data_IF_340976171180
#
_entry.id   IF_340976171180
#
_cell.length_a   1.000
_cell.length_b   1.000
_cell.length_c   1.000
_cell.angle_alpha   90.00
_cell.angle_beta   90.00
_cell.angle_gamma   90.00
#
_symmetry.space_group_name_H-M   'P 1'
#
loop_
_entity.id
_entity.type
_entity.pdbx_description
1 polymer ?
#
# COMPACT_ATOMS: atom_id res chain seq x y z
N UNK A 1 35.55 43.79 -64.42
CA UNK A 1 34.76 44.67 -64.65
C UNK A 1 33.32 44.68 -64.06
N UNK A 2 32.97 45.92 -63.38
CA UNK A 2 31.65 45.49 -62.32
C UNK A 2 29.92 46.01 -63.59
N UNK A 3 28.83 45.68 -63.61
CA UNK A 3 28.17 46.66 -62.30
C UNK A 3 26.75 45.51 -61.71
N UNK A 4 26.41 46.10 -60.47
CA UNK A 4 26.01 47.37 -60.15
C UNK A 4 24.92 47.99 -60.37
N UNK A 5 24.11 48.25 -59.00
CA UNK A 5 23.07 48.78 -59.10
C UNK A 5 21.49 48.08 -59.18
N UNK A 6 20.45 48.26 -58.60
CA UNK A 6 19.57 48.90 -57.20
C UNK A 6 18.90 49.84 -58.47
N UNK A 7 17.17 49.53 -57.39
CA UNK A 7 16.12 50.62 -57.81
C UNK A 7 15.39 51.88 -58.93
N UNK A 8 14.46 51.87 -58.72
CA UNK A 8 13.21 52.20 -57.61
C UNK A 8 12.27 51.99 -58.77
N UNK A 9 10.93 51.83 -57.84
CA UNK A 9 9.58 53.43 -57.33
C UNK A 9 8.37 53.10 -57.73
N UNK A 10 8.16 53.18 -55.96
CA UNK A 10 6.59 54.01 -55.75
C UNK A 10 5.56 53.49 -56.55
N UNK A 11 4.22 53.25 -56.28
CA UNK A 11 3.47 54.50 -55.78
C UNK A 11 2.74 54.45 -54.38
N UNK A 12 2.64 55.42 -53.33
CA UNK A 12 2.05 55.50 -52.42
C UNK A 12 0.46 56.12 -52.51
N UNK A 13 0.00 55.41 -52.12
CA UNK A 13 -1.19 56.11 -52.11
C UNK A 13 -2.12 55.97 -50.77
N UNK A 14 -1.72 57.39 -49.69
CA UNK A 14 -2.56 57.66 -48.43
C UNK A 14 -3.55 57.78 -48.30
N UNK A 15 -5.06 57.13 -47.76
CA UNK A 15 -6.13 58.13 -47.07
C UNK A 15 -6.53 57.00 -45.81
N UNK A 16 -6.72 56.89 -44.61
CA UNK A 16 -7.22 57.63 -43.96
C UNK A 16 -8.42 57.17 -43.26
N UNK A 17 -8.57 56.80 -42.01
CA UNK A 17 -9.81 55.97 -41.28
C UNK A 17 -9.53 55.29 -39.98
N UNK A 18 -9.30 55.61 -39.11
CA UNK A 18 -9.63 55.16 -37.85
C UNK A 18 -10.07 53.80 -37.25
N UNK A 19 -9.22 53.73 -36.24
CA UNK A 19 -9.21 52.95 -35.05
C UNK A 19 -10.24 51.95 -35.20
N UNK A 20 -10.18 50.87 -34.88
CA UNK A 20 -10.41 49.40 -34.09
C UNK A 20 -9.72 49.13 -33.85
N UNK A 21 -9.30 49.43 -31.94
CA UNK A 21 -8.63 48.38 -31.39
C UNK A 21 -9.45 47.10 -31.46
N UNK A 22 -8.62 45.89 -31.80
CA UNK A 22 -8.82 44.64 -31.69
C UNK A 22 -8.52 43.73 -30.30
N UNK A 23 -9.70 44.08 -29.77
CA UNK A 23 -9.64 43.03 -28.32
C UNK A 23 -8.74 41.95 -28.64
N UNK A 24 -7.55 41.99 -27.89
CA UNK A 24 -6.35 40.83 -27.63
C UNK A 24 -7.65 40.33 -26.37
N UNK A 25 -8.14 39.07 -26.94
CA UNK A 25 -9.22 38.01 -26.03
C UNK A 25 -7.64 37.75 -25.18
N UNK A 26 -7.38 38.07 -23.99
CA UNK A 26 -6.77 37.57 -23.21
C UNK A 26 -7.11 36.20 -22.64
N UNK A 27 -6.38 34.83 -23.29
CA UNK A 27 -7.11 33.19 -22.80
C UNK A 27 -6.83 33.83 -21.43
N UNK A 28 -7.92 33.79 -20.77
CA UNK A 28 -7.80 32.93 -19.18
C UNK A 28 -6.94 32.03 -19.10
N UNK A 29 -5.75 32.04 -18.06
CA UNK A 29 -5.47 30.91 -17.64
C UNK A 29 -6.72 30.39 -17.05
N UNK A 30 -6.76 28.87 -17.68
CA UNK A 30 -7.75 28.19 -16.53
C UNK A 30 -7.26 27.87 -15.50
N UNK A 31 -8.61 28.54 -14.71
CA UNK A 31 -7.65 28.43 -13.48
C UNK A 31 -7.15 26.79 -13.11
N UNK A 32 -6.23 26.49 -12.11
CA UNK A 32 -5.86 25.41 -11.96
C UNK A 32 -7.37 24.90 -10.74
N UNK A 33 -7.66 23.52 -11.21
CA UNK A 33 -8.48 22.89 -10.30
C UNK A 33 -8.19 22.91 -9.17
N UNK A 34 -8.21 23.36 -7.89
CA UNK A 34 -8.22 23.01 -6.81
C UNK A 34 -8.42 21.98 -6.16
N UNK A 35 -7.36 21.34 -5.72
CA UNK A 35 -7.36 19.69 -5.09
C UNK A 35 -8.56 20.00 -4.24
N UNK A 36 -9.10 18.80 -3.66
CA UNK A 36 -9.58 18.74 -2.79
C UNK A 36 -8.89 18.30 -0.95
N UNK A 37 -9.44 18.57 0.06
CA UNK A 37 -9.28 18.52 1.03
C UNK A 37 -9.55 17.65 1.88
N UNK A 38 -8.40 17.05 2.24
CA UNK A 38 -8.98 16.03 3.97
C UNK A 38 -9.75 16.31 4.53
N UNK A 39 -10.56 15.07 5.04
CA UNK A 39 -11.14 15.39 5.59
C UNK A 39 -10.82 14.81 7.47
N UNK A 40 -10.35 15.02 8.43
CA UNK A 40 -10.33 14.48 9.55
C UNK A 40 -10.75 13.76 10.17
N UNK A 41 -10.55 12.44 10.65
CA UNK A 41 -11.38 10.99 11.28
C UNK A 41 -12.43 11.69 12.29
N UNK A 42 -13.82 11.69 12.23
CA UNK A 42 -14.55 11.65 13.13
C UNK A 42 -14.87 10.25 13.42
N UNK A 43 -14.54 9.90 14.49
CA UNK A 43 -14.65 7.98 14.50
C UNK A 43 -16.21 8.30 15.60
N UNK A 44 -15.73 8.80 16.95
CA UNK A 44 -17.24 9.20 17.69
C UNK A 44 -18.71 9.45 17.16
N UNK A 45 -18.80 10.36 16.46
CA UNK A 45 -20.11 10.52 15.34
C UNK A 45 -20.47 8.93 14.53
N UNK A 46 -19.58 8.59 13.69
CA UNK A 46 -19.97 7.15 13.25
C UNK A 46 -19.78 5.64 14.12
N UNK A 47 -19.12 5.84 15.24
CA UNK A 47 -19.27 4.86 15.89
C UNK A 47 -18.98 5.69 17.45
N UNK A 48 -20.64 5.50 18.32
CA UNK A 48 -20.82 5.77 19.90
C UNK A 48 -20.15 4.97 20.60
N UNK A 49 -19.60 3.57 19.78
CA UNK A 49 -18.78 2.56 21.02
C UNK A 49 -17.34 2.65 20.59
N UNK A 50 -16.67 3.75 19.62
CA UNK A 50 -15.40 3.67 19.81
C UNK A 50 -14.79 4.86 20.73
N UNK A 51 -13.66 4.66 21.57
CA UNK A 51 -12.95 5.31 22.52
C UNK A 51 -11.66 5.55 22.13
N UNK A 52 -10.76 6.54 22.93
CA UNK A 52 -9.37 6.78 23.05
C UNK A 52 -8.94 5.87 24.23
N UNK A 53 -10.14 5.32 25.06
CA UNK A 53 -9.68 5.19 26.13
C UNK A 53 -9.72 3.54 25.79
N UNK A 54 -8.34 2.89 26.50
CA UNK A 54 -7.97 1.39 26.14
C UNK A 54 -9.27 0.67 26.84
N UNK A 55 -9.69 -0.65 26.44
CA UNK A 55 -11.08 -2.02 26.67
C UNK A 55 -10.18 -2.41 27.59
N UNK A 56 -10.87 -2.92 28.88
CA UNK A 56 -10.76 -3.38 29.92
C UNK A 56 -10.46 -4.60 30.06
N UNK A 57 -10.74 -5.66 29.19
CA UNK A 57 -10.59 -7.29 28.64
C UNK A 57 -9.54 -7.57 28.92
N UNK A 58 -8.80 -8.30 28.90
CA UNK A 58 -7.83 -9.19 29.04
C UNK A 58 -7.21 -9.57 27.83
N UNK A 59 -8.18 -9.64 26.59
CA UNK A 59 -7.53 -10.01 25.76
C UNK A 59 -7.62 -8.94 24.79
N UNK A 60 -8.30 -7.94 24.68
CA UNK A 60 -8.00 -6.77 24.39
C UNK A 60 -7.22 -6.15 24.79
N UNK A 61 -6.46 -5.60 26.13
CA UNK A 61 -5.10 -5.17 26.55
C UNK A 61 -4.09 -5.89 25.93
N UNK A 62 -4.47 -7.35 26.00
CA UNK A 62 -2.66 -8.18 25.58
C UNK A 62 -2.31 -8.04 23.78
N UNK A 63 -4.28 -7.47 23.24
CA UNK A 63 -3.75 -7.14 21.62
C UNK A 63 -3.08 -6.14 21.59
N UNK A 64 -3.76 -4.87 22.30
CA UNK A 64 -3.62 -3.55 22.31
C UNK A 64 -1.78 -3.57 22.59
N UNK A 65 -1.18 -4.21 23.82
CA UNK A 65 -0.10 -4.08 23.97
C UNK A 65 1.08 -4.70 23.11
N UNK A 66 0.47 -6.01 22.54
CA UNK A 66 1.37 -6.46 21.64
C UNK A 66 1.76 -6.18 19.96
N UNK A 67 0.42 -5.48 19.61
CA UNK A 67 0.62 -5.08 17.90
C UNK A 67 0.50 -3.69 18.17
N UNK A 68 0.64 -3.05 19.21
CA UNK A 68 0.99 -1.26 19.32
C UNK A 68 -0.15 -0.92 19.06
N UNK A 69 -1.59 -1.37 18.81
CA UNK A 69 -2.72 -0.43 18.50
C UNK A 69 -2.99 0.23 18.85
N UNK A 70 -3.32 1.49 17.91
CA UNK A 70 -4.12 2.69 18.46
C UNK A 70 -4.94 3.01 18.48
N UNK A 71 -5.69 4.25 19.26
CA UNK A 71 -7.07 4.76 19.50
C UNK A 71 -7.67 4.83 18.02
N UNK A 72 -8.69 4.67 17.60
CA UNK A 72 -10.17 4.53 18.24
C UNK A 72 -9.70 2.73 18.56
N UNK A 73 -10.29 2.39 19.99
CA UNK A 73 -10.73 1.53 20.55
C UNK A 73 -11.60 0.70 20.50
N UNK A 74 -12.33 -0.47 19.76
CA UNK A 74 -13.60 -0.72 19.78
C UNK A 74 -14.51 -1.28 21.19
N UNK A 75 -15.19 -0.43 21.46
CA UNK A 75 -15.75 -1.81 23.01
C UNK A 75 -16.83 -2.55 22.64
N UNK A 76 -17.33 -2.29 21.43
CA UNK A 76 -18.44 -3.28 21.24
C UNK A 76 -17.56 -4.76 20.20
N UNK A 77 -16.27 -4.74 20.80
CA UNK A 77 -15.42 -5.86 20.47
C UNK A 77 -15.76 -6.67 21.61
N UNK A 78 -16.27 -7.94 21.32
CA UNK A 78 -16.55 -8.88 22.86
C UNK A 78 -14.73 -9.04 23.15
N UNK A 79 -14.78 -9.94 24.53
CA UNK A 79 -13.18 -10.62 24.68
C UNK A 79 -13.35 -12.29 23.57
N UNK A 80 -14.18 -12.40 23.26
CA UNK A 80 -14.27 -13.46 22.67
C UNK A 80 -13.24 -13.04 21.34
N UNK A 81 -14.27 -12.13 20.75
CA UNK A 81 -13.74 -11.90 19.49
C UNK A 81 -11.97 -10.53 19.19
N UNK A 82 -11.72 -10.28 20.60
CA UNK A 82 -10.21 -10.00 20.99
C UNK A 82 -9.48 -11.46 21.15
N UNK A 83 -10.06 -12.28 21.40
CA UNK A 83 -9.31 -13.79 21.62
C UNK A 83 -9.12 -14.28 20.42
N UNK A 84 -10.12 -14.41 19.58
CA UNK A 84 -9.84 -14.55 17.95
C UNK A 84 -8.87 -13.86 17.30
N UNK A 85 -9.06 -12.53 17.44
CA UNK A 85 -7.80 -11.81 16.99
C UNK A 85 -6.44 -11.79 17.37
N UNK A 86 -6.20 -12.25 18.36
CA UNK A 86 -4.99 -12.33 19.02
C UNK A 86 -4.86 -14.03 18.64
N UNK A 87 -5.56 -15.13 18.59
CA UNK A 87 -5.21 -15.93 17.48
C UNK A 87 -4.57 -15.88 16.49
N UNK A 88 -5.50 -15.67 15.76
CA UNK A 88 -5.12 -15.13 14.74
C UNK A 88 -4.27 -14.59 13.91
N UNK A 89 -3.91 -13.71 14.55
CA UNK A 89 -2.63 -12.77 14.38
C UNK A 89 -0.94 -13.52 15.08
N UNK A 90 -1.58 -14.07 16.13
CA UNK A 90 -0.38 -14.99 16.39
C UNK A 90 -0.25 -16.27 15.62
N UNK A 91 -0.69 -16.70 15.37
CA UNK A 91 -0.59 -17.89 14.10
C UNK A 91 -0.02 -17.32 13.26
N UNK A 92 -0.61 -16.22 12.32
CA UNK A 92 0.16 -15.86 11.36
C UNK A 92 1.66 -14.97 11.49
N UNK A 93 1.77 -14.30 12.94
CA UNK A 93 3.22 -13.90 13.39
C UNK A 93 4.25 -15.50 13.15
N UNK A 94 3.82 -16.72 13.36
CA UNK A 94 4.58 -17.78 13.68
C UNK A 94 4.95 -18.48 12.11
N UNK A 95 4.17 -17.84 10.75
CA UNK A 95 4.60 -18.30 9.83
C UNK A 95 5.03 -17.38 8.96
N UNK A 96 5.55 -15.68 9.60
CA UNK A 96 5.85 -15.05 9.33
C UNK A 96 7.23 -14.57 9.85
N UNK A 97 8.03 -15.90 11.03
CA UNK A 97 8.99 -15.57 11.72
C UNK A 97 9.93 -16.56 10.56
N UNK A 98 11.10 -15.70 10.31
CA UNK A 98 12.40 -16.91 9.44
C UNK A 98 12.85 -17.98 10.52
N UNK A 99 12.97 -18.96 9.30
CA UNK A 99 12.89 -20.36 10.29
C UNK A 99 12.37 -21.11 11.03
N UNK A 100 11.01 -20.59 10.96
CA UNK A 100 9.82 -21.54 11.59
C UNK A 100 9.50 -22.57 10.42
N UNK A 101 10.00 -23.71 10.35
CA UNK A 101 9.61 -24.81 9.48
C UNK A 101 8.40 -25.60 10.45
N UNK A 102 7.15 -25.78 9.67
CA UNK A 102 6.39 -26.41 9.83
C UNK A 102 5.35 -27.24 8.27
N UNK A 103 6.46 -26.90 7.19
CA UNK A 103 5.55 -26.96 5.93
C UNK A 103 5.91 -25.79 4.62
N UNK A 104 6.46 -25.61 3.76
CA UNK A 104 6.68 -23.95 3.20
C UNK A 104 5.82 -24.03 2.29
N UNK A 105 4.91 -23.30 2.62
CA UNK A 105 4.11 -22.46 2.03
C UNK A 105 4.20 -21.01 1.36
N UNK A 106 5.01 -20.76 1.72
CA UNK A 106 6.23 -19.75 0.69
C UNK A 106 7.32 -20.67 0.66
N UNK A 107 7.18 -20.74 -1.05
CA UNK A 107 8.43 -21.77 -1.63
C UNK A 107 9.02 -20.49 -2.03
N UNK A 108 10.47 -20.05 -1.51
CA UNK A 108 10.82 -18.92 -2.21
C UNK A 108 11.95 -19.51 -2.93
N UNK A 109 12.10 -20.48 -2.81
CA UNK A 109 13.58 -21.30 -3.86
C UNK A 109 12.89 -21.70 -5.27
N UNK A 110 11.94 -21.05 -5.88
CA UNK A 110 11.40 -21.26 -6.65
C UNK A 110 10.57 -19.52 -7.30
N UNK A 111 11.12 -18.79 -6.23
CA UNK A 111 10.57 -17.15 -6.45
C UNK A 111 12.45 -16.23 -6.47
N UNK A 112 12.10 -15.75 -7.45
CA UNK A 112 13.86 -14.44 -7.55
C UNK A 112 13.66 -13.73 -6.71
N UNK A 113 12.76 -13.33 -5.65
CA UNK A 113 12.96 -12.56 -4.51
C UNK A 113 12.67 -13.05 -2.67
N UNK A 114 13.49 -12.79 -2.00
CA UNK A 114 13.27 -13.49 -0.69
C UNK A 114 12.55 -12.67 -0.38
N UNK A 115 10.75 -13.46 0.45
CA UNK A 115 9.69 -13.38 0.70
C UNK A 115 9.65 -12.10 1.99
N UNK A 116 10.57 -12.62 2.74
CA UNK A 116 10.59 -11.89 4.57
C UNK A 116 11.38 -10.06 3.63
N UNK A 117 12.25 -10.35 2.80
CA UNK A 117 12.56 -9.24 2.42
C UNK A 117 11.53 -8.02 1.43
N UNK A 118 10.76 -8.94 0.65
CA UNK A 118 9.58 -8.07 -0.29
C UNK A 118 8.29 -8.07 1.33
N UNK A 119 8.26 -8.03 2.19
CA UNK A 119 7.58 -7.89 3.23
C UNK A 119 8.28 -6.92 4.01
N UNK A 120 9.01 -6.89 4.39
CA UNK A 120 10.17 -5.56 4.34
C UNK A 120 9.65 -3.96 3.87
N UNK A 121 10.05 -4.27 2.36
CA UNK A 121 9.70 -3.02 1.41
C UNK A 121 8.74 -2.65 0.95
N UNK A 122 7.45 -4.05 1.13
CA UNK A 122 6.10 -3.68 0.78
C UNK A 122 5.84 -2.84 2.48
N UNK A 123 5.83 -3.39 3.67
CA UNK A 123 5.66 -2.69 4.76
C UNK A 123 6.42 -0.57 4.99
N UNK A 124 7.62 -0.17 4.35
CA UNK A 124 8.52 0.19 4.11
C UNK A 124 7.56 1.43 3.30
N UNK A 125 6.79 0.94 2.38
CA UNK A 125 6.25 1.49 1.29
C UNK A 125 4.60 1.71 1.72
N UNK A 126 4.34 0.77 2.20
CA UNK A 126 2.81 1.42 3.34
C UNK A 126 3.01 2.43 4.23
N UNK A 127 4.49 2.36 5.07
CA UNK A 127 4.29 3.56 6.08
C UNK A 127 4.65 5.03 4.95
N UNK A 128 5.59 4.77 3.94
CA UNK A 128 5.64 6.33 3.27
C UNK A 128 4.44 6.83 2.93
N UNK A 129 3.79 6.20 2.73
CA UNK A 129 1.89 6.79 1.93
C UNK A 129 1.15 7.50 3.26
N UNK A 130 1.62 6.76 4.63
CA UNK A 130 1.17 7.63 5.64
C UNK A 130 1.95 8.49 6.11
N UNK A 131 2.85 8.84 5.54
CA UNK A 131 3.97 9.76 6.01
C UNK A 131 4.07 11.40 5.35
N UNK A 132 3.47 11.15 4.11
CA UNK A 132 2.83 12.26 2.87
C UNK A 132 1.35 12.33 3.16
N UNK A 133 0.82 12.36 4.44
CA UNK A 133 -0.39 12.38 4.43
C UNK A 133 0.02 14.23 5.08
N UNK A 134 -1.49 15.08 5.37
CA UNK A 134 -1.69 16.28 6.08
C UNK A 134 -1.60 16.17 7.73
N UNK A 135 -1.67 15.06 8.01
CA UNK A 135 -1.90 14.90 9.55
C UNK A 135 -0.59 15.25 9.94
N UNK A 136 -0.88 15.91 11.61
CA UNK A 136 0.11 16.52 12.41
C UNK A 136 0.96 15.20 12.26
N UNK A 137 2.47 15.49 12.87
CA UNK A 137 3.72 14.36 12.83
C UNK A 137 3.01 13.55 13.75
N UNK A 138 3.32 13.78 14.60
CA UNK A 138 2.96 12.53 15.78
C UNK A 138 2.01 11.58 15.44
N UNK A 139 1.14 12.19 14.90
CA UNK A 139 0.03 11.14 14.41
C UNK A 139 0.07 10.12 13.16
N UNK A 140 0.81 11.24 12.39
CA UNK A 140 1.37 10.13 11.26
C UNK A 140 2.70 8.94 11.62
N UNK A 141 3.39 9.65 12.18
CA UNK A 141 4.51 8.66 12.62
C UNK A 141 3.86 7.27 13.54
N UNK A 142 3.07 7.95 14.28
CA UNK A 142 2.44 6.56 15.08
C UNK A 142 1.50 5.67 14.08
N UNK A 143 0.72 6.09 13.18
CA UNK A 143 -0.40 5.34 12.27
C UNK A 143 0.92 4.71 11.47
N UNK A 144 2.09 5.22 10.73
CA UNK A 144 2.96 4.30 10.10
C UNK A 144 3.48 3.24 10.61
N UNK A 145 4.05 3.75 12.21
CA UNK A 145 4.89 2.53 12.77
C UNK A 145 3.83 1.27 13.16
N UNK A 146 3.10 1.59 13.43
CA UNK A 146 1.80 0.22 13.52
C UNK A 146 1.47 -0.32 12.40
N UNK A 147 1.57 0.72 11.42
CA UNK A 147 0.89 0.06 10.03
C UNK A 147 2.08 -1.04 9.40
N UNK A 148 3.42 -0.73 9.71
CA UNK A 148 4.25 -1.34 9.27
C UNK A 148 4.77 -3.22 9.59
N UNK A 149 4.59 -3.00 11.26
CA UNK A 149 4.01 -4.26 11.67
C UNK A 149 2.68 -5.01 11.62
N UNK A 150 2.06 -4.86 11.02
CA UNK A 150 0.63 -5.07 10.37
C UNK A 150 0.07 -5.75 9.07
N UNK A 151 1.28 -6.17 8.26
CA UNK A 151 1.13 -6.61 7.15
C UNK A 151 1.68 -8.17 7.07
N UNK A 152 1.00 -9.13 6.75
CA UNK A 152 1.02 -10.48 6.85
C UNK A 152 0.96 -11.20 5.47
N UNK A 153 2.24 -12.08 4.79
CA UNK A 153 1.94 -13.24 4.41
C UNK A 153 0.90 -14.12 4.37
N UNK A 154 0.39 -14.43 4.08
CA UNK A 154 -1.04 -15.71 3.86
C UNK A 154 -0.04 -16.91 3.09
N UNK A 155 0.19 -16.67 1.68
CA UNK A 155 0.54 -17.26 0.85
C UNK A 155 1.47 -17.20 0.10
N UNK A 156 2.44 -17.52 -0.27
CA UNK A 156 3.23 -17.06 -1.67
C UNK A 156 4.28 -18.30 -2.20
N UNK A 157 3.35 -18.59 -3.74
CA UNK A 157 3.62 -19.73 -4.66
C UNK A 157 4.91 -18.97 -5.63
N UNK A 158 5.27 -19.18 -6.31
CA UNK A 158 6.27 -19.06 -7.32
C UNK A 158 6.55 -20.56 -8.11
N UNK A 159 6.92 -19.87 -9.20
CA UNK A 159 7.22 -20.69 -10.29
C UNK A 159 8.51 -19.99 -11.27
N UNK A 160 9.78 -20.23 -11.10
CA UNK A 160 10.63 -19.61 -11.86
C UNK A 160 11.61 -20.83 -12.55
N UNK A 161 11.26 -21.52 -13.71
CA UNK A 161 11.85 -22.96 -14.27
C UNK A 161 12.85 -21.84 -15.32
N UNK A 162 12.94 -22.39 -16.06
CA UNK A 162 13.26 -22.23 -17.60
C UNK A 162 12.36 -21.84 -18.81
N UNK A 163 11.03 -22.02 -18.15
CA UNK A 163 9.52 -22.00 -18.39
C UNK A 163 9.17 -19.98 -18.44
N UNK A 164 7.58 -20.26 -17.86
CA UNK A 164 7.10 -19.04 -17.42
C UNK A 164 7.22 -19.17 -16.09
N UNK A 165 7.54 -18.11 -16.02
CA UNK A 165 7.78 -17.05 -14.37
C UNK A 165 5.97 -16.91 -13.84
N UNK A 166 5.44 -17.15 -12.98
CA UNK A 166 4.63 -17.09 -12.43
C UNK A 166 4.83 -17.24 -10.57
N UNK A 167 3.73 -15.81 -10.42
CA UNK A 167 4.05 -16.01 -8.95
C UNK A 167 2.46 -15.64 -8.18
N UNK A 168 2.34 -16.38 -6.70
CA UNK A 168 0.97 -16.05 -6.17
C UNK A 168 0.72 -15.46 -5.08
N UNK A 169 0.98 -13.96 -4.73
CA UNK A 169 1.06 -13.88 -3.19
C UNK A 169 -0.52 -13.55 -2.99
N UNK A 170 -0.70 -13.70 -1.48
CA UNK A 170 -1.44 -13.51 -0.82
C UNK A 170 -1.15 -12.86 0.67
N UNK A 171 -1.79 -11.25 0.44
CA UNK A 171 -1.49 -10.82 1.70
C UNK A 171 -2.65 -10.10 3.41
N UNK A 172 -2.12 -9.68 4.02
CA UNK A 172 -3.15 -8.85 4.80
C UNK A 172 -2.45 -7.95 5.09
N UNK A 173 -3.27 -7.44 5.80
CA UNK A 173 -3.55 -5.80 6.01
C UNK A 173 -4.19 -5.78 7.25
N UNK A 174 -3.69 -5.51 8.91
CA UNK A 174 -4.63 -5.02 9.87
C UNK A 174 -4.39 -3.71 10.06
N UNK A 175 -5.74 -3.27 10.43
CA UNK A 175 -5.95 -1.76 10.88
C UNK A 175 -4.84 -1.46 12.02
N UNK A 176 -4.53 -0.48 11.89
CA UNK A 176 -3.37 0.19 12.98
C UNK A 176 -4.22 0.60 14.23
N UNK A 177 -5.70 0.52 14.27
CA UNK A 177 -6.80 1.33 15.09
C UNK A 177 -7.16 -0.40 16.12
N UNK A 178 -7.25 -0.35 16.93
CA UNK A 178 -8.24 -1.53 17.81
C UNK A 178 -9.55 -1.61 17.29
N UNK A 179 -10.01 -2.07 16.16
CA UNK A 179 -11.54 -1.71 15.73
C UNK A 179 -11.65 -3.55 14.97
N UNK A 180 -10.28 -4.16 14.84
CA UNK A 180 -10.57 -5.79 14.63
C UNK A 180 -10.49 -5.95 13.04
N UNK A 181 -10.50 -4.72 12.09
CA UNK A 181 -10.65 -4.99 10.41
C UNK A 181 -9.03 -5.16 10.15
N UNK A 182 -9.12 -5.92 8.68
CA UNK A 182 -8.64 -6.35 8.07
C UNK A 182 -8.81 -6.41 6.39
N UNK A 183 -7.70 -6.20 5.51
CA UNK A 183 -7.75 -5.91 3.90
C UNK A 183 -6.97 -7.13 3.66
N UNK A 184 -7.72 -8.21 3.05
CA UNK A 184 -6.93 -9.53 1.85
C UNK A 184 -6.84 -8.57 1.03
N UNK A 185 -5.21 -9.43 0.81
CA UNK A 185 -5.08 -9.41 -1.17
C UNK A 185 -4.68 -10.48 -1.62
N UNK A 186 -4.58 -10.28 -2.88
CA UNK A 186 -4.35 -11.47 -3.78
C UNK A 186 -3.90 -11.27 -4.60
N UNK A 187 -1.92 -10.95 -5.48
CA UNK A 187 -1.47 -10.63 -6.08
C UNK A 187 -0.78 -11.88 -7.35
N UNK A 188 -1.55 -11.73 -8.53
CA UNK A 188 -1.67 -13.22 -9.15
C UNK A 188 -0.72 -11.80 -10.70
N UNK A 189 0.75 -12.57 -10.28
CA UNK A 189 1.45 -12.43 -11.72
C UNK A 189 2.02 -13.82 -12.67
N UNK A 190 1.98 -13.54 -13.94
CA UNK A 190 2.62 -14.41 -14.73
C UNK A 190 3.00 -13.97 -15.94
N UNK A 191 4.11 -14.32 -16.53
CA UNK A 191 5.09 -14.10 -17.58
C UNK A 191 5.96 -14.80 -18.19
N UNK A 192 5.70 -15.03 -19.71
CA UNK A 192 6.53 -16.21 -20.60
C UNK A 192 7.31 -14.94 -21.87
N UNK A 193 8.79 -15.30 -21.66
CA UNK A 193 9.76 -14.49 -22.40
C UNK A 193 9.10 -14.35 -24.20
N UNK A 194 8.71 -15.49 -24.18
CA UNK A 194 8.80 -16.10 -25.45
C UNK A 194 7.52 -16.12 -26.23
N UNK A 195 6.61 -16.25 -25.38
CA UNK A 195 4.69 -15.84 -25.80
C UNK A 195 4.44 -14.47 -25.60
N UNK A 196 4.86 -13.74 -25.09
CA UNK A 196 4.21 -12.35 -25.25
C UNK A 196 3.33 -12.38 -23.97
N UNK A 197 3.19 -13.06 -23.37
CA UNK A 197 2.30 -13.57 -22.48
C UNK A 197 2.49 -12.80 -20.74
N UNK A 198 2.08 -12.04 -20.70
CA UNK A 198 2.15 -11.00 -19.57
C UNK A 198 1.22 -10.67 -19.11
N UNK A 199 0.89 -10.79 -17.86
CA UNK A 199 -0.60 -9.65 -17.03
C UNK A 199 -0.28 -10.74 -15.38
N UNK A 200 -0.90 -9.42 -15.06
CA UNK A 200 -0.55 -9.56 -13.38
C UNK A 200 -1.97 -9.00 -12.74
N UNK A 201 -2.45 -9.28 -11.50
CA UNK A 201 -3.72 -8.29 -11.18
C UNK A 201 -3.80 -8.47 -9.50
N UNK A 202 -4.07 -6.90 -8.97
CA UNK A 202 -3.93 -7.48 -7.61
C UNK A 202 -5.85 -7.13 -6.95
N UNK A 203 -5.83 -7.64 -6.24
CA UNK A 203 -7.43 -7.72 -5.47
C UNK A 203 -7.06 -7.83 -4.46
N UNK A 204 -8.08 -6.17 -3.95
CA UNK A 204 -8.63 -6.60 -2.39
C UNK A 204 -9.93 -6.99 -1.88
N UNK A 205 -9.93 -7.12 -0.20
CA UNK A 205 -11.42 -7.82 0.13
C UNK A 205 -10.74 -6.73 1.06
N UNK A 206 -12.17 -5.83 2.06
CA UNK A 206 -12.18 -5.90 3.35
C UNK A 206 -12.84 -6.91 4.15
N UNK A 207 -12.52 -6.60 5.28
CA UNK A 207 -13.05 -7.96 6.26
C UNK A 207 -13.32 -7.35 7.34
N UNK A 208 -14.56 -7.32 8.01
CA UNK A 208 -14.68 -6.86 9.70
C UNK A 208 -14.37 -7.74 10.81
N UNK A 209 -14.98 -7.92 11.74
CA UNK A 209 -14.34 -8.44 13.38
C UNK A 209 -14.95 -10.28 12.88
N UNK A 210 -16.24 -10.01 12.66
CA UNK A 210 -17.15 -10.92 12.57
C UNK A 210 -16.54 -12.05 11.61
N UNK A 211 -15.60 -11.67 10.63
CA UNK A 211 -14.69 -12.07 9.48
C UNK A 211 -13.57 -13.06 10.39
N UNK A 212 -13.21 -13.00 11.81
CA UNK A 212 -12.18 -13.25 12.28
C UNK A 212 -12.09 -15.06 12.39
N UNK A 213 -11.12 -16.16 11.44
CA UNK A 213 -10.81 -17.22 11.47
C UNK A 213 -9.70 -17.82 11.99
N UNK A 214 -9.32 -18.45 13.65
CA UNK A 214 -8.32 -18.16 14.00
C UNK A 214 -7.95 -19.74 13.55
N UNK A 215 -8.79 -20.60 13.18
CA UNK A 215 -8.64 -22.23 12.97
C UNK A 215 -7.88 -22.49 11.08
N UNK A 216 -8.37 -21.08 10.57
CA UNK A 216 -7.49 -20.97 8.94
C UNK A 216 -7.20 -19.62 9.01
N UNK A 217 -6.49 -19.06 10.12
CA UNK A 217 -5.99 -17.40 9.64
C UNK A 217 -4.98 -17.48 8.86
N UNK A 218 -4.41 -18.39 8.08
CA UNK A 218 -3.89 -18.12 6.16
C UNK A 218 -4.74 -17.83 5.04
N UNK A 219 -6.37 -18.28 5.10
CA UNK A 219 -7.29 -18.35 4.24
C UNK A 219 -7.82 -17.00 3.62
N UNK A 220 -6.76 -16.44 2.75
CA UNK A 220 -7.39 -15.09 2.11
C UNK A 220 -9.01 -14.96 1.87
N UNK A 221 -9.84 -13.67 1.70
CA UNK A 221 -10.71 -13.93 1.53
C UNK A 221 -11.18 -12.98 -0.06
N UNK A 222 -10.20 -12.50 -0.65
CA UNK A 222 -10.51 -12.12 -1.67
C UNK A 222 -10.64 -12.81 -2.90
N UNK A 223 -10.42 -13.85 -3.15
CA UNK A 223 -10.15 -15.32 -4.27
C UNK A 223 -10.87 -16.30 -4.15
N UNK A 224 -11.58 -17.10 -4.52
CA UNK A 224 -12.02 -18.24 -4.67
C UNK A 224 -11.55 -19.12 -6.04
N UNK A 225 -11.16 -20.41 -5.14
CA UNK A 225 -9.84 -20.75 -5.98
C UNK A 225 -8.99 -20.19 -6.26
N UNK A 226 -8.03 -20.07 -7.90
CA UNK A 226 -6.78 -19.55 -8.19
C UNK A 226 -7.60 -17.76 -8.47
N UNK A 227 -8.10 -17.46 -9.83
CA UNK A 227 -7.90 -15.78 -9.89
C UNK A 227 -9.45 -15.72 -10.14
N UNK A 228 -10.45 -16.11 -9.33
CA UNK A 228 -11.73 -15.81 -9.48
C UNK A 228 -12.23 -14.56 -8.06
N UNK A 229 -12.27 -13.66 -8.11
CA UNK A 229 -12.75 -12.67 -7.10
C UNK A 229 -13.72 -13.32 -6.14
N UNK A 230 -14.32 -12.88 -4.92
CA UNK A 230 -15.12 -12.86 -4.26
C UNK A 230 -15.99 -12.09 -4.18
N UNK A 231 -17.73 -12.50 -4.51
CA UNK A 231 -18.45 -10.89 -4.56
C UNK A 231 -17.69 -9.92 -3.24
N UNK A 232 -17.94 -8.92 -3.39
CA UNK A 232 -17.23 -7.93 -2.36
C UNK A 232 -16.04 -7.70 -2.76
N UNK A 233 -15.07 -8.28 -3.43
CA UNK A 233 -13.91 -8.15 -3.95
C UNK A 233 -13.98 -7.10 -4.94
N UNK A 234 -12.50 -5.88 -4.70
CA UNK A 234 -11.85 -5.23 -5.74
C UNK A 234 -10.78 -5.81 -6.44
N UNK A 235 -10.74 -5.60 -7.87
CA UNK A 235 -9.52 -5.77 -8.42
C UNK A 235 -9.38 -4.01 -8.89
N UNK A 236 -8.12 -3.99 -7.71
CA UNK A 236 -7.47 -2.64 -7.69
C UNK A 236 -6.30 -2.35 -8.71
N UNK A 237 -5.49 -3.12 -9.58
CA UNK A 237 -5.38 -3.32 -10.96
C UNK A 237 -5.43 -4.51 -11.64
N UNK A 238 -5.14 -4.34 -12.58
CA UNK A 238 -4.89 -5.76 -13.61
C UNK A 238 -4.02 -5.20 -14.85
N UNK A 239 -3.07 -5.61 -15.57
CA UNK A 239 -2.57 -5.72 -16.75
C UNK A 239 -2.68 -6.67 -17.72
N UNK A 240 -2.13 -6.58 -18.77
CA UNK A 240 -2.16 -8.00 -19.82
C UNK A 240 -1.53 -7.58 -21.01
N UNK A 241 0.06 -8.30 -21.39
CA UNK A 241 0.95 -7.36 -22.19
C UNK A 241 1.63 -6.53 -22.01
N UNK A 242 2.04 -5.56 -22.92
CA UNK A 242 2.68 -4.22 -23.36
C UNK A 242 1.78 -2.81 -23.13
N UNK A 243 0.23 -2.62 -22.86
CA UNK A 243 -0.13 -1.85 -23.38
C UNK A 243 -1.35 -1.96 -22.51
N UNK A 244 -2.06 -2.41 -22.17
CA UNK A 244 -3.30 -2.54 -21.40
C UNK A 244 -3.42 -2.81 -20.00
N UNK A 245 -2.94 -1.64 -19.20
CA UNK A 245 -2.77 -1.57 -17.86
C UNK A 245 -4.29 -0.32 -17.41
N UNK A 246 -5.26 -1.85 -16.42
CA UNK A 246 -6.33 -0.96 -15.49
C UNK A 246 -6.18 -1.06 -14.64
N UNK A 247 -6.12 0.52 -13.61
CA UNK A 247 -6.56 0.71 -12.63
C UNK A 247 -8.24 0.88 -12.47
N UNK A 248 -8.68 0.52 -11.09
CA UNK A 248 -9.86 0.97 -10.74
C UNK A 248 -10.24 2.14 -10.59
N UNK A 249 -11.96 2.63 -9.79
CA UNK A 249 -12.29 3.82 -9.63
C UNK A 249 -11.91 4.33 -8.24
N UNK A 250 -11.78 5.77 -8.26
CA UNK A 250 -11.13 6.33 -7.13
C UNK A 250 -12.20 6.06 -6.12
N UNK A 251 -13.85 5.78 -6.18
CA UNK A 251 -14.86 5.02 -5.49
C UNK A 251 -14.63 4.11 -4.82
N UNK A 252 -14.52 2.98 -5.77
CA UNK A 252 -13.73 1.69 -5.37
C UNK A 252 -12.33 1.69 -4.34
N UNK A 253 -11.46 2.51 -4.51
CA UNK A 253 -9.98 2.61 -4.22
C UNK A 253 -10.41 3.34 -2.55
N UNK A 254 -11.65 3.84 -2.75
CA UNK A 254 -11.95 5.18 -0.89
C UNK A 254 -12.43 3.88 -0.29
N UNK A 255 -13.08 3.10 -0.91
CA UNK A 255 -14.22 1.71 -0.12
C UNK A 255 -13.13 1.12 1.18
N UNK A 256 -11.72 1.22 1.01
CA UNK A 256 -11.16 0.48 1.31
C UNK A 256 -10.31 1.03 2.66
N UNK A 257 -10.56 3.09 3.05
CA UNK A 257 -10.54 3.75 4.24
C UNK A 257 -11.24 3.46 5.22
N UNK A 258 -12.49 3.30 5.01
CA UNK A 258 -12.97 2.91 6.58
C UNK A 258 -12.60 1.39 7.30
N UNK A 259 -11.75 0.74 6.72
CA UNK A 259 -11.58 -0.61 6.98
C UNK A 259 -10.40 -0.27 7.81
N UNK A 260 -9.37 0.67 7.03
CA UNK A 260 -8.21 0.19 7.25
C UNK A 260 -8.39 1.16 8.64
N UNK A 261 -9.13 2.93 8.69
CA UNK A 261 -8.95 4.10 9.24
C UNK A 261 -10.16 4.08 9.57
N UNK A 262 -11.34 3.77 9.91
CA UNK A 262 -13.06 3.88 10.02
C UNK A 262 -12.88 5.12 10.00
N UNK A 263 -12.45 5.69 8.45
CA UNK A 263 -13.21 6.98 8.29
C UNK A 263 -13.05 6.90 6.72
N UNK A 264 -13.91 8.33 6.17
CA UNK A 264 -13.37 8.75 4.79
C UNK A 264 -13.20 10.01 4.24
N UNK A 265 -12.80 9.93 3.56
CA UNK A 265 -11.77 11.19 2.92
C UNK A 265 -10.53 11.84 3.75
N UNK A 266 -10.08 10.54 3.97
CA UNK A 266 -8.72 11.08 5.12
C UNK A 266 -7.62 11.05 4.27
N UNK A 267 -7.46 10.28 3.71
CA UNK A 267 -6.54 9.97 2.71
C UNK A 267 -6.65 10.32 1.15
N UNK A 268 -6.30 10.64 0.35
CA UNK A 268 -6.58 11.15 -0.70
C UNK A 268 -6.52 9.72 -1.79
N UNK A 269 -7.96 9.23 -2.62
CA UNK A 269 -7.57 7.99 -3.90
C UNK A 269 -5.84 7.91 -3.86
N UNK A 270 -5.23 8.71 -4.22
CA UNK A 270 -3.97 8.32 -4.78
C UNK A 270 -3.04 7.57 -3.49
N UNK A 271 -2.97 8.14 -2.28
CA UNK A 271 -2.57 7.33 -1.31
C UNK A 271 -3.11 6.16 -1.01
N UNK A 272 -4.32 5.99 -0.94
CA UNK A 272 -4.65 4.92 -0.90
C UNK A 272 -4.28 4.07 -2.13
N UNK A 273 -4.04 4.11 -2.99
CA UNK A 273 -3.60 3.21 -4.10
C UNK A 273 -2.83 2.91 -3.63
N UNK A 274 -1.61 3.81 -3.64
CA UNK A 274 -0.37 3.47 -3.40
C UNK A 274 -0.26 2.91 -1.70
N UNK A 275 -0.53 2.80 -1.00
CA UNK A 275 -0.53 1.99 0.44
C UNK A 275 -1.56 0.52 -0.25
N UNK A 276 -2.50 0.06 -0.98
CA UNK A 276 -3.43 -1.12 -1.09
C UNK A 276 -2.20 -1.94 -2.35
N UNK A 277 -1.49 -1.16 -3.09
CA UNK A 277 -0.65 -1.87 -3.98
C UNK A 277 0.69 -1.92 -3.48
N UNK A 278 1.38 -1.13 -2.54
CA UNK A 278 2.42 -1.66 -1.54
C UNK A 278 1.58 -3.30 -0.76
N UNK A 279 0.84 -2.93 0.22
CA UNK A 279 0.39 -3.83 1.47
C UNK A 279 0.20 -5.52 0.17
N UNK A 280 -0.41 -5.27 -1.13
CA UNK A 280 -0.60 -6.23 -1.99
C UNK A 280 0.56 -7.03 -2.72
N UNK A 281 1.88 -6.49 -2.28
CA UNK A 281 3.25 -6.95 -2.76
C UNK A 281 3.41 -6.54 -4.20
N UNK A 282 2.76 -5.87 -5.03
CA UNK A 282 2.74 -5.82 -6.61
C UNK A 282 3.67 -5.55 -7.18
N UNK A 283 3.97 -6.15 -8.21
CA UNK A 283 5.79 -5.69 -8.81
C UNK A 283 6.59 -5.93 -7.65
N UNK A 284 6.75 -6.59 -6.67
CA UNK A 284 8.02 -6.86 -5.89
C UNK A 284 8.60 -8.28 -5.90
N UNK A 285 8.13 -8.68 -6.90
CA UNK A 285 9.07 -10.34 -7.36
C UNK A 285 9.93 -10.06 -8.60
N UNK A 286 10.47 -9.01 -8.75
CA UNK A 286 11.23 -9.56 -9.95
C UNK A 286 10.87 -9.03 -11.35
N UNK A 287 10.12 -8.17 -11.05
CA UNK A 287 9.22 -8.14 -12.21
C UNK A 287 9.82 -6.99 -13.45
N UNK A 288 10.94 -7.72 -13.96
CA UNK A 288 11.91 -6.41 -15.06
C UNK A 288 11.67 -6.74 -16.26
N UNK A 289 10.93 -6.24 -16.77
CA UNK A 289 10.57 -5.72 -18.27
C UNK A 289 9.37 -5.54 -18.33
N UNK A 290 9.42 -4.42 -18.35
CA UNK A 290 7.85 -3.23 -19.29
C UNK A 290 8.07 -2.15 -20.27
N UNK A 291 7.82 -2.19 -21.01
CA UNK A 291 7.92 -0.78 -22.00
C UNK A 291 7.16 0.13 -21.18
N UNK A 292 5.96 -0.14 -20.59
CA UNK A 292 5.08 0.55 -19.62
C UNK A 292 5.13 0.15 -18.24
N UNK A 293 5.72 1.11 -16.95
CA UNK A 293 5.42 0.49 -15.72
C UNK A 293 3.81 0.64 -15.19
N UNK A 294 3.26 -0.75 -14.54
CA UNK A 294 2.33 -0.98 -14.37
C UNK A 294 1.97 -0.17 -13.08
N UNK A 295 2.94 -0.09 -12.53
CA UNK A 295 2.46 1.33 -11.15
C UNK A 295 2.35 2.45 -11.80
N UNK A 296 3.16 2.95 -12.56
CA UNK A 296 2.86 4.20 -12.64
C UNK A 296 2.12 4.82 -13.72
N UNK A 297 1.92 3.58 -14.25
CA UNK A 297 0.55 4.07 -15.52
C UNK A 297 -0.67 3.94 -14.51
N UNK A 298 -1.02 2.68 -13.47
CA UNK A 298 -2.17 2.71 -12.55
C UNK A 298 -2.40 3.73 -11.80
N UNK A 299 -1.82 4.07 -11.19
CA UNK A 299 -1.60 5.59 -9.81
C UNK A 299 -1.63 6.86 -10.86
N UNK A 300 -1.82 6.92 -11.94
CA UNK A 300 -1.79 8.27 -12.99
C UNK A 300 -3.33 8.39 -13.04
N UNK A 301 -3.91 7.69 -12.83
CA UNK A 301 -5.71 7.77 -12.78
C UNK A 301 -5.67 8.81 -11.61
N UNK A 302 -4.85 8.38 -10.55
CA UNK A 302 -5.75 9.42 -9.38
C UNK A 302 -4.83 10.33 -8.55
N UNK A 303 -4.99 11.31 -7.87
CA UNK A 303 -4.14 13.13 -7.65
C UNK A 303 -4.41 12.71 -6.05
N UNK A 304 -3.58 13.37 -5.57
CA UNK A 304 -3.26 13.79 -4.02
C UNK A 304 -4.31 14.85 -3.48
N UNK A 305 -4.76 15.02 -1.95
CA UNK A 305 -5.35 15.77 -1.75
C UNK A 305 -4.57 17.01 -1.44
N UNK A 306 -5.17 18.53 -1.17
CA UNK A 306 -4.09 19.15 -0.80
C UNK A 306 -3.32 19.56 0.10
N UNK A 307 -1.68 19.33 -0.38
CA UNK A 307 -1.22 19.44 1.04
C UNK A 307 -0.56 17.92 0.95
N UNK A 308 -0.70 16.76 0.46
CA UNK A 308 -0.28 15.94 0.49
C UNK A 308 1.17 15.87 -0.73
N UNK A 309 1.97 14.46 -0.17
CA UNK A 309 3.60 14.96 -0.73
C UNK A 309 3.31 12.88 -0.60
N UNK A 310 4.92 12.86 -0.97
CA UNK A 310 5.41 11.16 -0.95
C UNK A 310 5.24 10.64 -0.16
N UNK A 311 6.35 11.48 1.06
CA UNK A 311 6.65 11.57 2.20
C UNK A 311 7.59 11.06 2.26
N UNK A 312 9.05 11.14 1.12
CA UNK A 312 9.82 11.00 1.18
C UNK A 312 10.98 11.19 2.12
N UNK A 313 10.99 12.38 2.56
CA UNK A 313 11.87 12.78 3.62
C UNK A 313 11.65 11.92 5.35
N UNK A 314 10.38 12.01 5.55
CA UNK A 314 10.25 11.12 6.59
C UNK A 314 10.54 9.60 6.43
N UNK A 315 9.94 9.29 5.77
CA UNK A 315 10.37 7.87 5.04
C UNK A 315 11.80 7.18 5.45
N UNK A 316 12.73 8.32 4.78
CA UNK A 316 14.24 7.88 5.02
C UNK A 316 14.97 7.91 6.28
N UNK A 317 14.40 9.36 7.42
CA UNK A 317 14.41 9.04 8.33
C UNK A 317 14.01 8.35 9.72
N UNK A 318 12.81 7.67 9.09
CA UNK A 318 12.22 6.44 10.15
C UNK A 318 13.07 5.32 9.59
N UNK A 319 13.20 4.91 8.55
CA UNK A 319 14.12 3.88 8.06
C UNK A 319 15.63 3.60 8.88
N UNK A 320 16.41 4.31 8.42
CA UNK A 320 17.15 5.05 9.00
C UNK A 320 17.47 4.43 10.81
N UNK A 321 16.32 4.93 11.53
CA UNK A 321 16.29 4.69 12.98
C UNK A 321 15.14 3.43 13.00
N UNK A 322 14.71 2.86 12.09
CA UNK A 322 14.26 1.17 12.10
C UNK A 322 15.28 0.42 11.91
N UNK A 323 16.51 0.54 11.14
CA UNK A 323 17.76 0.16 10.53
C UNK A 323 18.81 0.17 11.80
N UNK A 324 18.71 1.02 12.66
CA UNK A 324 19.59 1.38 14.05
C UNK A 324 19.10 0.09 15.03
N UNK A 325 17.74 0.12 15.29
CA UNK A 325 17.26 -0.72 15.86
C UNK A 325 16.73 -2.12 15.93
N UNK A 326 16.91 -2.70 14.81
CA UNK A 326 17.33 -3.96 14.45
C UNK A 326 18.58 -5.02 14.29
N UNK A 327 19.44 -3.62 14.16
CA UNK A 327 20.91 -4.43 14.85
C UNK A 327 21.33 -3.98 16.46
N UNK A 328 20.53 -3.58 17.09
CA UNK A 328 20.21 -3.58 18.55
C UNK A 328 19.31 -4.70 19.04
N UNK A 329 18.77 -4.80 18.02
CA UNK A 329 17.77 -6.02 18.73
C UNK A 329 18.06 -7.58 18.81
N UNK A 330 18.56 -8.27 19.78
CA UNK A 330 19.14 -9.83 19.86
C UNK A 330 18.19 -10.40 19.16
N UNK A 331 18.72 -11.50 18.39
CA UNK A 331 18.20 -12.61 17.53
C UNK A 331 17.74 -13.64 18.96
N UNK A 332 16.61 -13.91 18.30
CA UNK A 332 15.78 -14.89 18.94
C UNK A 332 16.89 -16.46 18.54
N UNK A 333 16.65 -16.87 19.65
CA UNK A 333 17.24 -18.52 19.51
C UNK A 333 16.27 -19.29 18.83
N UNK A 334 16.66 -19.48 17.50
CA UNK A 334 15.81 -20.20 16.94
C UNK A 334 16.22 -22.00 17.18
N UNK A 335 17.44 -22.22 18.19
CA UNK A 335 18.30 -23.45 17.73
C UNK A 335 19.41 -23.63 16.67
N UNK A 336 19.87 -24.95 15.93
CA UNK A 336 20.78 -25.31 15.32
C UNK A 336 19.98 -24.58 13.39
N UNK A 337 19.17 -23.67 13.79
CA UNK A 337 18.71 -23.30 11.99
C UNK A 337 20.06 -22.31 12.04
N UNK A 338 20.60 -22.55 11.09
CA UNK A 338 21.44 -21.87 10.29
C UNK A 338 20.92 -20.53 9.33
N UNK A 339 20.09 -19.48 9.74
CA UNK A 339 19.96 -18.71 8.93
C UNK A 339 21.01 -17.58 8.01
N UNK A 340 20.79 -17.29 7.11
CA UNK A 340 21.52 -16.26 6.10
C UNK A 340 21.60 -14.89 6.81
N UNK A 341 22.68 -13.89 6.81
CA UNK A 341 22.65 -12.22 7.23
C UNK A 341 21.04 -11.61 7.02
N UNK A 342 20.66 -12.12 5.70
CA UNK A 342 19.35 -11.59 5.21
C UNK A 342 17.88 -12.27 5.93
N UNK A 343 18.32 -13.27 6.71
CA UNK A 343 17.01 -13.98 7.65
C UNK A 343 17.37 -14.04 9.09
N UNK A 344 17.93 -12.89 9.24
CA UNK A 344 17.72 -12.96 11.14
C UNK A 344 16.75 -13.44 12.02
N UNK A 345 16.63 -13.94 12.60
CA UNK A 345 16.08 -15.02 13.65
C UNK A 345 14.88 -14.10 14.40
N UNK A 346 13.42 -14.41 13.50
CA UNK A 346 12.52 -13.44 14.38
C UNK A 346 11.57 -13.03 13.42
N UNK A 347 10.01 -12.83 14.21
CA UNK A 347 8.86 -12.58 13.18
C UNK A 347 8.71 -11.39 12.82
N UNK A 348 9.21 -11.20 11.73
CA UNK A 348 9.74 -9.82 10.37
C UNK A 348 8.25 -9.01 10.88
N UNK A 349 7.25 -9.07 11.22
CA UNK A 349 5.90 -7.91 11.34
C UNK A 349 6.37 -7.61 12.81
N UNK A 350 6.44 -8.54 14.25
CA UNK A 350 6.99 -7.85 14.98
C UNK A 350 8.21 -6.88 15.04
N UNK A 351 9.41 -7.66 14.86
CA UNK A 351 10.18 -6.29 14.71
C UNK A 351 9.97 -5.63 13.66
N UNK A 352 9.27 -4.80 12.77
CA UNK A 352 8.88 -3.79 11.99
C UNK A 352 8.13 -3.09 13.43
N UNK A 353 7.37 -3.26 14.49
CA UNK A 353 6.70 -2.95 15.67
C UNK A 353 7.70 -2.38 16.63
N UNK A 354 9.22 -2.43 16.47
CA UNK A 354 10.43 -1.71 17.20
C UNK A 354 10.32 -0.15 16.86
N UNK A 355 9.50 0.37 15.95
CA UNK A 355 9.54 2.00 16.03
C UNK A 355 8.19 2.15 16.48
N UNK A 356 7.24 1.47 16.66
CA UNK A 356 6.38 1.58 17.47
C UNK A 356 6.28 1.71 18.96
N UNK A 357 7.35 1.41 19.24
CA UNK A 357 7.54 0.61 20.81
C UNK A 357 8.16 1.87 21.31
N UNK A 358 9.16 2.77 20.03
CA UNK A 358 9.89 3.99 20.77
C UNK A 358 8.49 5.34 21.24
N UNK A 359 8.71 5.20 22.50
CA UNK A 359 7.93 6.66 22.75
C UNK A 359 8.71 7.98 22.28
#
# INVERSE_FOLDING_TARGET
MPPKRANPSTSSTKSGGTNKKAKVATKSKKAVPKLPKSIPPNWQTRHSQWSKVMPKGKNAKLCIEKWCLLPPYDHGMTEKQWKAYHDERSALDKVNTCGYSARPTLKPEYLCANPWRVLEIASRNIASAIYGSVLEEEEKIAIARTLRGSLYLLELEGEDDDGPRSVYAKTRLYSPFGIGTSIDFSYDYHFRYREGEQFGSLIGMSNGVEDLDPEKPRKSKAIKGFDTPKPGSVKIFSWSGTKRITATTADRINSFEPTLFGSTGWLSPLKLHNLLFAAGTGLMYGEDSYSTDPEIASRAKFTFFEGETTGDELSKTENALYDELDEEEPEEDLGDVYLSEDEKAGCVPRRLLLLARQE
#
